data_IF_197061783001
#
_entry.id   IF_197061783001
#
_cell.length_a   1.000
_cell.length_b   1.000
_cell.length_c   1.000
_cell.angle_alpha   90.00
_cell.angle_beta   90.00
_cell.angle_gamma   90.00
#
_symmetry.space_group_name_H-M   'P 1'
#
loop_
_entity.id
_entity.type
_entity.pdbx_description
1 polymer ?
#
# COMPACT_ATOMS: atom_id res chain seq x y z
N UNK A 1 13.84 72.97 41.20
CA UNK A 1 12.76 71.74 41.00
C UNK A 1 12.87 70.98 40.08
N UNK A 2 13.82 70.09 39.91
CA UNK A 2 14.10 68.48 38.94
C UNK A 2 12.95 67.44 39.29
N UNK A 3 11.95 66.86 38.57
CA UNK A 3 11.41 66.01 38.47
C UNK A 3 12.31 64.51 38.57
N UNK A 4 12.16 63.50 39.36
CA UNK A 4 12.99 62.43 39.50
C UNK A 4 12.27 61.52 37.98
N UNK A 5 12.61 60.63 37.47
CA UNK A 5 12.07 59.54 36.32
C UNK A 5 12.21 58.11 36.92
N UNK A 6 11.07 57.75 37.51
CA UNK A 6 11.06 56.23 38.45
C UNK A 6 11.05 55.33 36.84
N UNK A 7 12.83 54.49 36.82
CA UNK A 7 12.72 53.25 35.75
C UNK A 7 12.02 51.92 36.34
N UNK A 8 11.03 51.39 35.67
CA UNK A 8 10.45 50.13 36.09
C UNK A 8 11.20 48.89 35.31
N UNK A 9 11.94 48.36 35.87
CA UNK A 9 12.51 46.90 34.88
C UNK A 9 11.55 45.90 35.09
N UNK A 10 10.67 45.98 34.00
CA UNK A 10 9.49 44.46 33.60
C UNK A 10 10.60 43.44 33.46
N UNK A 11 10.58 42.80 34.43
CA UNK A 11 11.20 41.01 34.18
C UNK A 11 10.40 40.37 32.90
N UNK A 12 10.48 40.31 32.01
CA UNK A 12 9.50 39.48 31.29
C UNK A 12 10.21 37.71 31.16
N UNK A 13 9.22 37.05 32.02
CA UNK A 13 9.52 35.48 31.98
C UNK A 13 8.72 35.12 31.14
N UNK A 14 9.85 34.63 29.92
CA UNK A 14 9.54 33.69 28.77
C UNK A 14 8.89 32.37 29.28
N UNK A 15 7.78 32.12 29.05
CA UNK A 15 6.67 30.77 29.70
C UNK A 15 7.47 30.10 28.43
N UNK A 16 8.80 29.28 28.37
CA UNK A 16 9.01 28.24 26.93
C UNK A 16 7.84 27.34 27.54
N UNK A 17 6.87 27.21 26.85
CA UNK A 17 5.99 25.98 25.95
C UNK A 17 6.39 24.76 25.83
N UNK A 18 6.77 23.74 26.87
CA UNK A 18 7.50 22.81 25.68
C UNK A 18 6.38 22.48 24.76
N UNK A 19 7.60 22.14 23.66
CA UNK A 19 6.62 22.01 22.40
C UNK A 19 6.41 20.30 22.57
N UNK A 20 5.28 19.78 23.00
CA UNK A 20 4.44 18.63 22.81
C UNK A 20 4.87 18.10 21.43
N UNK A 21 6.29 17.02 20.73
CA UNK A 21 6.16 16.52 19.83
C UNK A 21 4.92 16.12 19.59
N UNK A 22 4.01 16.65 18.39
CA UNK A 22 2.89 16.37 18.31
C UNK A 22 3.13 14.65 17.68
N UNK A 23 2.57 13.93 17.86
CA UNK A 23 2.74 11.89 17.20
C UNK A 23 2.52 12.35 16.30
N UNK A 24 2.86 12.12 15.46
CA UNK A 24 3.12 12.14 13.58
C UNK A 24 2.07 10.90 13.66
N UNK A 25 1.10 11.22 13.62
CA UNK A 25 0.00 10.13 13.02
C UNK A 25 -0.06 9.98 12.03
N UNK A 26 -0.55 8.60 11.02
CA UNK A 26 -0.89 8.71 9.83
C UNK A 26 -1.92 10.01 9.68
N UNK A 27 -2.12 10.64 8.33
CA UNK A 27 -2.77 11.74 7.79
C UNK A 27 -3.66 10.89 7.11
N UNK A 28 -4.91 10.62 7.47
CA UNK A 28 -5.81 9.90 6.22
C UNK A 28 -6.36 11.17 5.81
N UNK A 29 -6.94 11.16 4.59
CA UNK A 29 -7.55 11.77 3.43
C UNK A 29 -8.33 11.54 2.83
N UNK A 30 -9.90 11.81 2.59
CA UNK A 30 -10.88 10.98 1.67
C UNK A 30 -10.88 12.48 0.32
N UNK A 31 -10.90 11.30 -0.86
CA UNK A 31 -11.32 12.07 -1.80
C UNK A 31 -12.87 11.46 -2.71
N UNK A 32 -13.58 12.52 -3.53
CA UNK A 32 -14.93 11.89 -4.05
C UNK A 32 -13.98 12.62 -5.25
N UNK A 33 -13.90 11.63 -6.70
CA UNK A 33 -13.15 12.58 -7.49
C UNK A 33 -14.27 11.61 -8.55
N UNK A 34 -15.37 12.40 -9.42
CA UNK A 34 -16.51 11.68 -10.74
C UNK A 34 -17.05 10.81 -9.70
N UNK A 35 -17.52 10.81 -8.53
CA UNK A 35 -18.17 9.85 -7.72
C UNK A 35 -17.77 8.58 -7.32
N UNK A 36 -16.28 8.45 -7.67
CA UNK A 36 -15.55 7.62 -7.00
C UNK A 36 -15.00 7.92 -5.98
N UNK A 37 -15.17 6.54 -4.64
CA UNK A 37 -14.54 7.22 -3.67
C UNK A 37 -12.81 6.49 -3.17
N UNK A 38 -12.27 7.77 -3.15
CA UNK A 38 -10.75 7.34 -2.65
C UNK A 38 -10.00 7.74 -1.53
N UNK A 39 -9.39 6.41 -0.48
CA UNK A 39 -8.99 7.20 0.52
C UNK A 39 -7.48 6.79 0.30
N UNK A 40 -6.93 7.88 0.85
CA UNK A 40 -5.44 8.34 1.56
C UNK A 40 -4.75 7.98 2.52
N UNK A 41 -3.79 7.71 2.91
CA UNK A 41 -3.49 7.07 3.97
C UNK A 41 -1.72 7.45 3.95
N UNK A 42 -1.11 9.03 4.92
CA UNK A 42 0.46 9.40 4.20
C UNK A 42 0.67 8.88 5.88
N UNK A 43 2.09 8.68 5.67
CA UNK A 43 2.63 8.64 7.19
C UNK A 43 4.19 8.88 6.89
N UNK A 44 4.80 8.95 7.99
CA UNK A 44 6.76 8.91 8.17
C UNK A 44 6.97 7.93 8.90
N UNK A 45 8.09 6.64 7.96
CA UNK A 45 7.90 5.88 8.02
C UNK A 45 9.15 5.68 10.16
N UNK A 46 9.43 6.93 9.90
CA UNK A 46 9.82 7.11 11.28
C UNK A 46 9.17 6.80 12.70
N UNK A 47 7.78 7.25 11.92
CA UNK A 47 6.37 6.71 13.20
C UNK A 47 6.18 5.79 13.65
N UNK A 48 6.28 4.92 12.14
CA UNK A 48 5.23 3.83 12.27
C UNK A 48 6.73 2.22 12.16
N UNK A 49 6.46 1.43 12.55
CA UNK A 49 6.76 0.00 11.79
C UNK A 49 6.08 -0.39 10.81
N UNK A 50 6.29 -0.61 9.72
CA UNK A 50 5.63 -1.49 8.26
C UNK A 50 6.23 -2.64 8.44
N UNK A 51 4.75 -3.95 8.33
CA UNK A 51 5.13 -4.87 8.51
C UNK A 51 4.39 -5.62 7.37
N UNK A 52 5.28 -6.74 6.20
CA UNK A 52 4.27 -7.75 5.67
C UNK A 52 3.66 -8.60 6.44
N UNK A 53 2.56 -9.47 6.48
CA UNK A 53 1.88 -10.50 7.37
C UNK A 53 1.56 -11.12 6.27
N UNK A 54 0.91 -12.68 6.77
CA UNK A 54 0.31 -13.75 6.25
C UNK A 54 -0.05 -14.64 7.33
N UNK A 55 -0.87 -15.21 7.08
CA UNK A 55 -1.30 -16.37 8.17
C UNK A 55 -0.53 -17.56 8.10
N UNK A 56 0.22 -18.19 9.01
CA UNK A 56 1.16 -19.29 9.05
C UNK A 56 0.71 -20.29 8.60
N UNK A 57 -0.58 -20.73 8.67
CA UNK A 57 -1.57 -21.56 8.04
C UNK A 57 -1.86 -21.59 6.41
N UNK A 58 -1.62 -20.86 5.87
CA UNK A 58 -1.84 -20.48 4.17
C UNK A 58 -3.23 -20.54 4.19
N UNK A 59 -4.16 -20.09 5.23
CA UNK A 59 -5.51 -19.46 5.40
C UNK A 59 -5.73 -18.17 5.51
N UNK A 60 -6.61 -17.80 3.64
CA UNK A 60 -6.65 -16.12 3.57
C UNK A 60 -7.83 -16.01 5.09
N UNK A 61 -7.07 -14.44 5.03
CA UNK A 61 -8.04 -13.92 6.12
C UNK A 61 -8.01 -12.45 5.94
N UNK A 62 -9.03 -11.86 6.48
CA UNK A 62 -9.37 -10.44 6.36
C UNK A 62 -8.05 -9.78 6.61
N UNK A 63 -7.83 -8.31 6.10
CA UNK A 63 -6.99 -7.17 6.38
C UNK A 63 -7.65 -6.83 8.29
N UNK A 64 -8.95 -7.20 7.96
CA UNK A 64 -9.24 -6.62 9.28
C UNK A 64 -9.13 -7.08 10.52
N UNK A 65 -9.15 -8.78 10.12
CA UNK A 65 -8.56 -9.52 11.37
C UNK A 65 -6.86 -9.35 11.11
N UNK A 66 -6.25 -9.25 10.30
CA UNK A 66 -4.81 -9.21 10.70
C UNK A 66 -4.48 -8.13 11.31
N UNK A 67 -5.38 -6.98 11.45
CA UNK A 67 -5.09 -5.39 11.94
C UNK A 67 -4.97 -5.93 13.63
N UNK A 68 -6.34 -6.73 13.82
CA UNK A 68 -6.81 -6.51 15.20
C UNK A 68 -5.76 -7.93 15.87
N UNK A 69 -5.43 -8.58 15.12
CA UNK A 69 -4.44 -9.70 15.98
C UNK A 69 -3.11 -8.65 16.29
N UNK A 70 -2.72 -8.26 15.18
CA UNK A 70 -1.22 -7.78 15.20
C UNK A 70 -1.12 -6.41 16.37
N UNK A 71 -2.53 -5.81 17.03
CA UNK A 71 -2.61 -4.32 17.38
C UNK A 71 -2.08 -3.32 16.28
N UNK A 72 -2.24 -3.42 15.03
CA UNK A 72 -2.38 -2.57 13.91
C UNK A 72 -2.91 -1.14 14.54
N UNK A 73 -2.13 -0.11 14.15
CA UNK A 73 -3.16 1.30 13.74
C UNK A 73 -3.88 1.08 12.18
N UNK A 74 -3.22 0.16 11.40
CA UNK A 74 -3.79 0.09 9.59
C UNK A 74 -3.37 -0.48 9.16
N UNK A 75 -4.01 -1.32 8.11
CA UNK A 75 -3.59 -2.02 7.16
C UNK A 75 -4.47 -2.16 5.74
N UNK A 76 -3.39 -2.74 4.49
CA UNK A 76 -4.17 -2.61 3.58
C UNK A 76 -3.94 -4.14 2.62
N UNK A 77 -4.93 -4.47 2.33
CA UNK A 77 -4.38 -5.58 1.66
C UNK A 77 -2.71 -5.72 0.82
N UNK A 78 -2.43 -7.15 0.70
CA UNK A 78 -0.58 -7.23 0.21
C UNK A 78 -0.71 -7.24 -1.36
N UNK A 79 0.16 -8.36 -1.31
CA UNK A 79 -0.06 -8.84 -3.17
C UNK A 79 -0.98 -9.77 -3.81
N UNK A 80 -0.78 -10.15 -5.42
CA UNK A 80 -1.63 -10.87 -5.58
C UNK A 80 -2.07 -12.14 -5.11
N UNK A 81 -2.83 -13.26 -4.79
CA UNK A 81 -2.89 -14.70 -4.79
C UNK A 81 -3.65 -15.49 -5.58
N UNK A 82 -3.37 -16.61 -6.06
CA UNK A 82 -4.34 -17.71 -6.12
C UNK A 82 -4.93 -18.33 -5.17
N UNK A 83 -5.90 -18.93 -5.12
CA UNK A 83 -7.23 -19.56 -4.08
C UNK A 83 -6.83 -21.57 -5.00
N UNK A 84 -6.84 -22.25 -3.54
CA UNK A 84 -7.43 -23.51 -3.75
C UNK A 84 -8.58 -24.18 -3.95
N UNK A 85 -8.36 -25.35 -4.51
CA UNK A 85 -10.06 -25.49 -3.76
C UNK A 85 -10.38 -26.09 -2.74
N UNK A 86 -9.38 -26.21 -1.74
CA UNK A 86 -9.61 -26.56 0.06
C UNK A 86 -9.90 -24.91 0.77
N UNK A 87 -9.92 -23.47 -0.19
CA UNK A 87 -9.84 -22.51 -0.29
C UNK A 87 -8.57 -21.37 0.51
N UNK A 88 -7.46 -22.31 0.59
CA UNK A 88 -6.25 -21.94 1.10
C UNK A 88 -5.33 -20.87 0.00
N UNK A 89 -4.64 -20.08 0.51
CA UNK A 89 -4.09 -19.12 -0.47
C UNK A 89 -2.56 -19.28 -1.04
N UNK A 90 -2.03 -18.66 -1.79
CA UNK A 90 -0.75 -18.66 -2.24
C UNK A 90 -0.53 -17.85 -3.74
N UNK A 91 0.36 -17.00 -2.41
CA UNK A 91 1.12 -15.72 -3.35
C UNK A 91 1.89 -16.05 -5.15
N UNK A 92 1.36 -14.99 -5.76
CA UNK A 92 1.25 -15.19 -7.11
C UNK A 92 2.04 -13.85 -7.75
N UNK A 93 3.36 -14.01 -7.65
CA UNK A 93 4.47 -12.63 -7.70
C UNK A 93 5.51 -13.00 -6.25
N UNK A 94 6.09 -11.67 -6.38
CA UNK A 94 7.19 -12.04 -5.13
C UNK A 94 6.46 -11.64 -4.06
N UNK A 95 6.53 -12.45 -2.89
CA UNK A 95 6.52 -12.31 -1.38
C UNK A 95 7.62 -12.84 -0.93
N UNK A 96 8.29 -11.84 -0.24
CA UNK A 96 9.05 -11.79 1.27
C UNK A 96 8.78 -11.48 2.51
N UNK A 97 8.82 -12.41 2.91
CA UNK A 97 8.41 -11.64 4.63
C UNK A 97 9.48 -12.06 6.24
N UNK A 98 10.09 -11.16 6.47
CA UNK A 98 10.74 -11.21 7.82
C UNK A 98 12.42 -11.73 6.81
N UNK A 99 12.56 -11.36 5.72
CA UNK A 99 14.28 -11.88 4.95
C UNK A 99 13.88 -13.28 4.69
N UNK A 100 12.77 -14.15 4.60
CA UNK A 100 12.45 -15.56 3.90
C UNK A 100 11.57 -14.85 2.73
N UNK A 101 12.14 -16.05 1.63
CA UNK A 101 11.31 -16.52 0.16
C UNK A 101 10.03 -16.87 0.36
N UNK A 102 9.12 -16.39 0.41
CA UNK A 102 7.83 -17.29 0.31
C UNK A 102 7.35 -17.76 -1.02
N UNK A 103 7.65 -17.11 -2.09
CA UNK A 103 7.65 -17.16 -3.40
C UNK A 103 8.43 -15.79 -4.08
N UNK A 104 8.58 -16.96 -5.25
CA UNK A 104 9.58 -15.59 -6.74
C UNK A 104 8.51 -15.04 -7.41
N UNK A 105 9.14 -13.95 -7.72
CA UNK A 105 8.56 -13.68 -9.00
C UNK A 105 9.02 -14.30 -10.47
N UNK A 106 8.16 -15.33 -11.40
CA UNK A 106 8.20 -15.62 -12.56
C UNK A 106 8.03 -14.99 -13.67
N UNK A 107 7.71 -13.98 -13.94
CA UNK A 107 7.27 -13.19 -15.05
C UNK A 107 7.95 -12.06 -14.39
N UNK A 108 7.82 -10.75 -14.87
CA UNK A 108 8.63 -9.53 -15.03
C UNK A 108 7.18 -8.91 -14.09
N UNK A 109 7.16 -8.27 -13.14
CA UNK A 109 6.30 -7.89 -11.71
C UNK A 109 6.96 -6.40 -11.70
N UNK A 110 5.79 -5.76 -11.01
CA UNK A 110 6.06 -4.45 -9.97
C UNK A 110 6.69 -5.38 -8.82
N UNK A 111 7.34 -4.33 -8.19
CA UNK A 111 7.33 -4.85 -6.61
C UNK A 111 8.19 -3.62 -6.11
N UNK A 112 7.62 -3.47 -4.78
CA UNK A 112 8.21 -3.06 -3.39
C UNK A 112 8.60 -4.13 -2.73
N UNK A 113 9.88 -3.41 -1.50
CA UNK A 113 10.76 -3.76 -0.69
C UNK A 113 11.33 -3.29 0.12
N UNK A 114 11.65 -3.64 1.33
CA UNK A 114 11.68 -2.77 2.66
C UNK A 114 13.01 -3.04 3.79
N UNK A 115 13.60 -2.25 4.32
CA UNK A 115 14.30 -3.49 5.38
C UNK A 115 13.55 -2.97 6.81
N UNK A 116 13.24 -3.81 7.87
CA UNK A 116 12.51 -3.05 9.27
C UNK A 116 13.34 -1.84 9.97
N UNK A 117 14.47 -1.51 9.45
CA UNK A 117 15.15 -0.42 10.24
C UNK A 117 14.67 0.71 9.56
N UNK A 118 15.39 0.79 8.40
CA UNK A 118 15.46 2.33 7.50
C UNK A 118 13.92 2.45 7.21
N UNK A 119 13.28 0.97 6.67
CA UNK A 119 11.72 1.61 6.58
C UNK A 119 11.42 2.08 4.96
N UNK A 120 12.62 2.64 4.44
CA UNK A 120 12.30 3.11 3.15
C UNK A 120 12.47 2.51 2.19
N UNK A 121 11.17 2.53 1.38
CA UNK A 121 10.57 1.33 0.23
C UNK A 121 11.63 1.64 -1.20
N UNK A 122 12.34 0.48 -1.69
CA UNK A 122 12.45 0.69 -2.94
C UNK A 122 11.29 0.06 -3.67
N UNK A 123 11.59 0.37 -4.96
CA UNK A 123 10.36 0.20 -6.45
C UNK A 123 11.00 -0.14 -7.28
N UNK A 124 10.79 -1.61 -7.89
CA UNK A 124 11.45 -1.61 -9.67
C UNK A 124 10.42 -2.92 -10.23
N UNK A 125 10.89 -3.43 -11.03
CA UNK A 125 9.62 -4.66 -12.01
C UNK A 125 11.16 -5.86 -11.72
N UNK A 126 10.59 -6.86 -11.29
CA UNK A 126 11.10 -8.05 -10.97
C UNK A 126 10.97 -9.16 -11.90
N UNK A 127 11.95 -9.98 -12.13
CA UNK A 127 12.23 -11.26 -12.35
C UNK A 127 13.47 -12.14 -11.94
N UNK A 128 12.69 -13.06 -11.80
CA UNK A 128 13.35 -14.36 -10.87
C UNK A 128 14.55 -15.64 -12.03
N UNK A 129 15.96 -15.00 -11.87
CA UNK A 129 16.90 -16.51 -13.04
C UNK A 129 17.03 -17.14 -11.98
N UNK A 130 17.65 -18.49 -12.88
CA UNK A 130 18.42 -19.36 -11.86
C UNK A 130 17.41 -20.05 -11.00
N UNK A 131 16.03 -20.22 -10.91
CA UNK A 131 15.08 -20.33 -10.47
C UNK A 131 15.16 -22.20 -10.18
N UNK A 132 16.22 -23.11 -10.68
CA UNK A 132 16.38 -24.63 -10.10
C UNK A 132 17.70 -24.72 -9.47
N UNK A 133 18.19 -23.62 -9.45
CA UNK A 133 19.42 -23.87 -8.83
C UNK A 133 19.33 -22.99 -7.63
N UNK A 134 19.88 -21.48 -7.47
CA UNK A 134 20.13 -20.63 -6.68
C UNK A 134 19.29 -19.21 -7.56
N UNK A 135 18.20 -19.33 -7.05
CA UNK A 135 17.23 -18.18 -7.58
C UNK A 135 18.02 -16.74 -6.65
N UNK A 136 17.86 -15.78 -8.49
CA UNK A 136 18.24 -14.61 -8.23
C UNK A 136 17.53 -13.59 -8.48
N UNK A 137 17.02 -12.56 -7.82
CA UNK A 137 15.94 -11.59 -7.85
C UNK A 137 17.21 -10.37 -8.77
N UNK A 138 16.68 -10.43 -9.87
CA UNK A 138 17.39 -9.36 -10.51
C UNK A 138 15.58 -8.45 -11.36
N UNK A 139 16.78 -6.59 -10.69
CA UNK A 139 15.81 -5.43 -10.92
C UNK A 139 16.17 -5.08 -12.37
N UNK A 140 14.67 -4.59 -13.13
CA UNK A 140 14.61 -4.24 -14.63
C UNK A 140 15.86 -2.59 -14.69
N UNK A 141 15.22 -1.98 -13.41
CA UNK A 141 14.87 -0.15 -14.00
C UNK A 141 16.53 -0.27 -13.12
N UNK A 142 16.68 -0.50 -11.96
CA UNK A 142 18.28 -0.57 -11.06
C UNK A 142 18.98 -1.45 -10.90
N UNK A 143 19.75 -1.35 -12.17
CA UNK A 143 20.23 -3.12 -12.64
C UNK A 143 21.65 -3.04 -11.73
N UNK A 144 22.29 -2.24 -11.17
CA UNK A 144 23.30 -2.04 -10.75
C UNK A 144 23.56 -3.32 -9.83
N UNK A 145 25.03 -3.34 -9.31
CA UNK A 145 25.27 -4.88 -8.46
C UNK A 145 24.49 -4.76 -6.63
N UNK A 146 25.00 -3.28 -6.42
CA UNK A 146 24.18 -3.21 -5.16
C UNK A 146 22.45 -3.21 -4.95
N UNK A 147 22.18 -2.88 -6.20
CA UNK A 147 20.37 -2.73 -6.22
C UNK A 147 20.32 -4.33 -6.19
N UNK A 148 20.39 -5.62 -6.87
CA UNK A 148 20.63 -6.98 -6.88
C UNK A 148 20.88 -7.22 -5.57
N UNK A 149 21.75 -7.12 -4.86
CA UNK A 149 22.58 -7.10 -3.30
C UNK A 149 21.19 -6.66 -2.27
N UNK A 150 20.59 -5.17 -2.70
CA UNK A 150 19.62 -4.82 -1.57
C UNK A 150 18.37 -5.87 -2.02
N UNK A 151 17.83 -5.94 -3.11
CA UNK A 151 16.81 -7.06 -3.17
C UNK A 151 16.73 -8.42 -2.44
N UNK A 152 17.93 -8.94 -1.99
CA UNK A 152 18.51 -9.86 -1.38
C UNK A 152 18.47 -9.77 -0.06
N UNK A 153 18.46 -8.72 0.48
CA UNK A 153 18.75 -8.44 1.49
C UNK A 153 17.52 -7.67 2.56
N UNK A 154 16.54 -7.66 1.35
CA UNK A 154 15.22 -6.58 2.19
C UNK A 154 14.76 -7.95 2.96
N UNK A 155 14.00 -7.46 4.18
CA UNK A 155 13.20 -8.12 4.92
C UNK A 155 11.53 -8.63 4.77
N UNK A 156 11.20 -7.22 3.88
CA UNK A 156 10.01 -7.91 3.14
C UNK A 156 10.02 -7.16 1.89
N UNK A 157 9.59 -8.05 0.68
CA UNK A 157 8.87 -8.03 -0.85
C UNK A 157 7.58 -8.06 -0.89
N UNK A 158 7.10 -6.99 -1.75
CA UNK A 158 5.46 -7.64 -1.77
C UNK A 158 5.83 -7.13 -3.73
N UNK A 159 5.52 -8.32 -4.20
CA UNK A 159 4.62 -8.56 -5.60
C UNK A 159 3.57 -7.06 -6.04
N UNK A 160 3.26 -6.33 -6.95
CA UNK A 160 1.78 -6.07 -7.34
C UNK A 160 2.28 -6.15 -9.11
N UNK A 161 1.07 -5.46 -10.03
CA UNK A 161 1.29 -5.53 -11.25
C UNK A 161 0.24 -4.17 -11.45
N UNK A 162 0.53 -3.28 -12.22
CA UNK A 162 1.67 -2.90 -12.77
C UNK A 162 2.89 -2.21 -11.51
N UNK A 163 3.82 -2.16 -11.82
CA UNK A 163 4.72 -0.92 -11.71
C UNK A 163 4.23 0.19 -12.30
N UNK A 164 3.50 1.70 -11.39
CA UNK A 164 3.26 2.77 -12.11
C UNK A 164 3.79 3.76 -12.60
N UNK A 165 4.83 3.97 -11.64
CA UNK A 165 5.82 5.12 -11.94
C UNK A 165 6.86 4.74 -11.11
N UNK A 166 8.01 5.13 -11.79
CA UNK A 166 9.84 5.14 -11.26
C UNK A 166 10.36 6.52 -11.20
N UNK A 167 11.05 6.88 -10.38
CA UNK A 167 11.92 7.96 -10.69
C UNK A 167 11.34 9.23 -11.23
N UNK A 168 9.86 9.52 -10.48
CA UNK A 168 9.20 10.23 -11.15
C UNK A 168 8.53 10.42 -12.31
N UNK A 169 8.50 9.45 -13.05
CA UNK A 169 8.01 9.10 -14.20
C UNK A 169 6.67 7.90 -14.50
N UNK A 170 5.94 8.06 -14.54
CA UNK A 170 4.85 6.88 -15.41
C UNK A 170 5.26 6.25 -16.51
N UNK A 171 4.76 4.96 -15.75
CA UNK A 171 5.26 3.67 -16.60
C UNK A 171 3.63 3.88 -18.03
N UNK A 172 4.03 3.82 -18.73
CA UNK A 172 2.65 3.91 -19.37
C UNK A 172 2.54 2.61 -20.61
N UNK A 173 3.90 1.59 -20.63
CA UNK A 173 3.65 0.60 -21.50
C UNK A 173 4.55 -0.83 -20.12
N UNK A 174 2.92 -1.55 -19.78
CA UNK A 174 3.12 -2.31 -19.20
C UNK A 174 2.80 -4.17 -19.99
N UNK A 175 3.24 -3.94 -20.83
CA UNK A 175 3.76 -5.00 -21.99
C UNK A 175 3.94 -6.35 -20.94
N UNK A 176 5.49 -5.84 -20.75
CA UNK A 176 6.86 -6.50 -20.51
C UNK A 176 6.24 -7.36 -19.17
N UNK A 177 4.73 -6.90 -18.05
CA UNK A 177 4.60 -7.54 -17.18
C UNK A 177 3.18 -8.30 -17.53
N UNK A 178 3.10 -8.41 -18.53
CA UNK A 178 2.10 -9.89 -19.31
C UNK A 178 0.96 -9.74 -18.42
N UNK A 179 0.14 -8.72 -18.19
CA UNK A 179 -1.13 -8.04 -17.84
C UNK A 179 -2.00 -8.37 -19.24
N UNK A 180 -3.31 -8.89 -18.83
CA UNK A 180 -4.72 -8.67 -19.48
C UNK A 180 -5.09 -7.54 -19.60
N UNK A 181 -5.31 -6.98 -21.66
CA UNK A 181 -5.52 -5.72 -21.54
C UNK A 181 -6.41 -5.31 -20.53
N UNK A 182 -7.80 -6.01 -20.67
CA UNK A 182 -8.55 -5.41 -19.98
C UNK A 182 -8.44 -4.45 -18.45
N UNK A 183 -7.42 -5.47 -18.11
CA UNK A 183 -7.08 -4.95 -16.54
C UNK A 183 -6.45 -3.71 -16.51
N UNK A 184 -6.20 -2.65 -17.71
CA UNK A 184 -5.11 -1.19 -17.60
C UNK A 184 -6.20 -0.77 -17.77
N UNK A 185 -7.50 -0.99 -18.74
CA UNK A 185 -8.36 -0.05 -19.86
C UNK A 185 -9.55 0.11 -18.70
N UNK A 186 -10.13 -1.01 -17.95
CA UNK A 186 -10.99 -1.11 -17.24
C UNK A 186 -10.56 -0.59 -15.72
N UNK A 187 -12.50 0.00 -15.55
CA UNK A 187 -12.09 0.62 -13.63
C UNK A 187 -12.13 -0.45 -12.51
N UNK A 188 -11.63 -0.47 -11.61
CA UNK A 188 -11.72 -1.45 -10.86
C UNK A 188 -11.37 -0.67 -9.25
N UNK A 189 -11.70 -1.20 -8.78
CA UNK A 189 -11.35 -1.02 -7.26
C UNK A 189 -9.70 -1.53 -7.01
N UNK A 190 -8.77 -0.45 -6.38
CA UNK A 190 -7.67 -0.43 -6.47
C UNK A 190 -6.70 0.08 -5.19
N UNK A 191 -5.87 -0.50 -4.46
CA UNK A 191 -4.97 -0.32 -3.61
C UNK A 191 -3.85 -0.79 -4.74
N UNK A 192 -2.55 0.40 -4.14
CA UNK A 192 -1.63 1.13 -4.58
C UNK A 192 -1.06 1.99 -3.18
N UNK A 193 0.68 1.58 -3.24
CA UNK A 193 1.64 2.32 -2.26
C UNK A 193 2.06 3.05 -3.07
N UNK A 194 2.69 4.24 -2.79
CA UNK A 194 3.88 4.73 -3.46
C UNK A 194 5.10 5.45 -1.98
N UNK A 195 6.46 6.24 -2.22
CA UNK A 195 6.82 7.26 -1.91
C UNK A 195 6.94 8.58 -2.49
N UNK A 196 6.72 9.27 -1.45
CA UNK A 196 6.87 10.84 -2.03
C UNK A 196 7.95 11.29 -2.14
N UNK A 197 8.19 12.65 -2.48
CA UNK A 197 9.46 13.62 -2.46
C UNK A 197 9.56 13.69 -0.83
N UNK A 198 8.58 13.88 -0.23
CA UNK A 198 9.01 14.25 0.91
C UNK A 198 9.25 13.16 2.01
N UNK A 199 9.29 12.07 1.52
CA UNK A 199 10.11 10.61 2.00
C UNK A 199 9.21 10.06 2.67
N UNK A 200 7.65 10.76 2.70
CA UNK A 200 6.77 9.80 3.72
C UNK A 200 5.93 8.73 2.70
N UNK A 201 5.61 7.34 3.44
CA UNK A 201 4.49 6.39 2.46
C UNK A 201 3.29 7.27 2.10
N UNK A 202 2.49 6.66 1.12
CA UNK A 202 1.49 6.72 0.60
C UNK A 202 0.47 5.59 0.41
N UNK A 203 -0.27 4.99 0.85
CA UNK A 203 -1.59 4.12 0.65
C UNK A 203 -2.47 4.87 0.01
N UNK A 204 -2.60 4.16 -1.21
CA UNK A 204 -3.91 4.82 -2.01
C UNK A 204 -5.19 3.56 -1.61
N UNK A 205 -6.39 3.34 -1.31
CA UNK A 205 -7.24 2.40 -1.69
C UNK A 205 -8.53 3.27 -2.68
N UNK A 206 -9.17 3.14 -3.81
CA UNK A 206 -9.89 3.52 -4.38
C UNK A 206 -11.37 2.17 -4.23
N UNK A 207 -12.42 1.92 -4.14
CA UNK A 207 -13.67 1.70 -4.04
C UNK A 207 -14.28 1.71 -5.34
N UNK A 208 -14.72 0.08 -5.60
CA UNK A 208 -15.98 0.35 -6.33
C UNK A 208 -17.29 -0.55 -6.01
N UNK A 209 -18.51 -0.05 -6.83
CA UNK A 209 -19.92 -0.42 -6.23
C UNK A 209 -19.71 -1.07 -7.68
N UNK A 210 -20.39 -2.33 -6.72
CA UNK A 210 -21.35 -3.00 -8.21
C UNK A 210 -22.39 -3.50 -7.48
N UNK A 211 -23.69 -3.07 -8.50
CA UNK A 211 -25.20 -3.31 -8.05
C UNK A 211 -25.48 -4.48 -7.66
N UNK A 212 -25.93 -4.50 -6.86
CA UNK A 212 -26.58 -6.22 -6.35
C UNK A 212 -27.72 -6.26 -7.01
N UNK A 213 -28.53 -5.23 -7.78
CA UNK A 213 -29.77 -5.62 -8.24
C UNK A 213 -29.57 -5.86 -9.72
N UNK A 214 -28.87 -5.61 -10.39
CA UNK A 214 -28.83 -6.64 -12.19
C UNK A 214 -28.06 -7.79 -12.44
N UNK A 215 -28.75 -8.67 -12.66
CA UNK A 215 -28.50 -9.84 -13.32
C UNK A 215 -27.94 -9.79 -14.76
N UNK A 216 -27.88 -8.54 -15.38
CA UNK A 216 -27.67 -8.59 -17.18
C UNK A 216 -26.74 -7.49 -17.33
N UNK A 217 -26.34 -6.38 -16.36
CA UNK A 217 -25.37 -5.17 -16.05
C UNK A 217 -24.43 -5.71 -15.63
N UNK A 218 -23.03 -5.99 -15.48
CA UNK A 218 -21.84 -6.33 -15.51
C UNK A 218 -20.96 -4.74 -15.34
N UNK A 219 -21.80 -3.72 -15.45
CA UNK A 219 -21.02 -2.81 -15.75
C UNK A 219 -20.59 -1.59 -14.13
N UNK A 220 -19.31 -2.12 -14.26
CA UNK A 220 -18.24 -1.36 -13.31
C UNK A 220 -18.81 -0.05 -13.09
N UNK A 221 -19.11 0.76 -11.74
CA UNK A 221 -19.97 2.11 -11.93
C UNK A 221 -18.58 3.27 -11.14
N UNK A 222 -18.11 2.43 -10.22
CA UNK A 222 -16.64 3.28 -10.00
C UNK A 222 -15.86 2.37 -9.58
N UNK A 223 -14.59 2.82 -9.04
CA UNK A 223 -13.03 2.42 -9.38
C UNK A 223 -12.50 3.51 -10.45
N UNK A 224 -10.99 3.03 -10.41
CA UNK A 224 -10.00 3.70 -11.46
C UNK A 224 -9.48 2.76 -12.66
N UNK A 225 -9.04 3.50 -13.44
CA UNK A 225 -8.22 3.15 -14.74
C UNK A 225 -7.17 3.04 -14.28
N UNK A 226 -6.34 1.88 -14.60
CA UNK A 226 -4.76 2.42 -14.12
C UNK A 226 -4.13 3.88 -14.25
N UNK A 227 -4.94 4.25 -15.53
CA UNK A 227 -4.18 5.77 -15.83
C UNK A 227 -4.55 6.73 -14.69
N UNK A 228 -6.04 6.88 -14.37
CA UNK A 228 -6.36 7.47 -13.01
C UNK A 228 -5.78 7.14 -11.65
N UNK A 229 -5.10 6.34 -11.81
CA UNK A 229 -4.72 5.87 -10.52
C UNK A 229 -3.59 6.65 -10.20
N UNK A 230 -2.75 6.56 -11.51
CA UNK A 230 -1.38 7.08 -11.65
C UNK A 230 -1.11 8.68 -11.68
N UNK A 231 -2.37 9.31 -12.10
CA UNK A 231 -2.57 10.52 -12.02
C UNK A 231 -2.70 11.35 -10.69
N UNK A 232 -3.61 10.46 -10.17
CA UNK A 232 -3.87 11.24 -8.51
C UNK A 232 -2.45 10.72 -7.86
N UNK A 233 -2.03 9.49 -7.78
CA UNK A 233 -0.36 8.95 -6.85
C UNK A 233 0.52 10.83 -7.56
N UNK A 234 0.74 10.79 -9.16
CA UNK A 234 1.63 11.66 -9.34
C UNK A 234 1.20 12.99 -8.27
N UNK A 235 -0.53 13.97 -8.62
CA UNK A 235 -0.84 15.09 -7.90
C UNK A 235 -0.41 14.82 -6.43
N UNK A 236 -0.43 13.93 -5.51
CA UNK A 236 0.03 13.85 -4.65
C UNK A 236 1.38 13.57 -4.28
N UNK A 237 2.09 14.07 -4.89
CA UNK A 237 3.68 14.09 -5.35
C UNK A 237 4.59 12.32 -5.03
N UNK A 238 3.97 11.48 -5.67
CA UNK A 238 4.05 10.11 -5.28
C UNK A 238 6.08 10.41 -6.72
N UNK A 239 6.99 9.65 -5.97
CA UNK A 239 8.19 9.45 -7.13
C UNK A 239 8.34 8.21 -7.85
N UNK A 240 7.78 7.04 -6.95
CA UNK A 240 7.98 5.52 -7.17
C UNK A 240 6.46 4.88 -6.67
N UNK A 241 5.74 4.28 -7.64
CA UNK A 241 4.58 3.36 -6.93
C UNK A 241 4.22 2.48 -7.52
N UNK A 242 3.45 1.64 -6.92
CA UNK A 242 2.94 -0.06 -7.61
C UNK A 242 1.80 -0.02 -7.13
N UNK A 243 0.91 -0.10 -7.89
CA UNK A 243 -0.40 -1.26 -7.99
C UNK A 243 -0.38 -2.62 -7.48
N UNK A 244 -1.24 -3.04 -6.26
CA UNK A 244 -1.05 -4.10 -5.25
C UNK A 244 -1.99 -4.90 -5.91
N UNK A 245 -2.83 -6.11 -5.49
CA UNK A 245 -4.31 -6.34 -5.52
C UNK A 245 -5.26 -5.50 -5.56
N UNK A 246 -6.30 -6.04 -6.42
CA UNK A 246 -7.28 -4.84 -6.37
C UNK A 246 -8.51 -5.75 -6.69
N UNK A 247 -9.52 -4.71 -6.83
CA UNK A 247 -11.13 -5.55 -7.04
C UNK A 247 -11.80 -5.76 -5.54
N UNK A 248 -12.42 -7.22 -5.12
CA UNK A 248 -12.55 -7.11 -4.17
C UNK A 248 -11.35 -7.55 -2.83
N UNK A 249 -10.60 -7.50 -3.02
CA UNK A 249 -9.30 -7.52 -2.25
C UNK A 249 -8.98 -5.89 -1.27
N UNK A 250 -9.58 -5.03 -2.15
CA UNK A 250 -8.85 -3.83 -2.47
C UNK A 250 -9.46 -3.25 -0.88
N UNK A 251 -8.85 -3.23 0.40
CA UNK A 251 -9.35 -2.81 1.73
C UNK A 251 -8.76 -1.83 2.51
N UNK A 252 -8.87 -1.02 3.03
CA UNK A 252 -8.37 0.26 4.09
C UNK A 252 -8.58 0.01 5.32
N UNK A 253 -8.17 -0.64 6.55
CA UNK A 253 -8.59 -0.52 7.72
C UNK A 253 -7.62 0.23 8.64
N UNK A 254 -8.45 1.21 9.41
CA UNK A 254 -7.88 2.16 10.76
C UNK A 254 -8.84 1.71 11.72
N UNK A 255 -8.03 1.70 12.57
CA UNK A 255 -8.30 1.51 14.30
C UNK A 255 -9.09 0.62 14.28
N UNK A 256 -9.10 -0.79 13.35
CA UNK A 256 -10.19 -1.65 13.34
C UNK A 256 -11.06 -1.61 12.39
N UNK A 257 -11.14 -0.94 11.96
CA UNK A 257 -12.94 -0.70 11.22
C UNK A 257 -12.69 -0.49 9.51
N UNK A 258 -12.94 -1.04 9.01
CA UNK A 258 -12.59 -0.74 7.02
C UNK A 258 -13.41 0.59 6.98
N UNK A 259 -12.66 1.47 6.25
CA UNK A 259 -12.82 2.80 5.79
C UNK A 259 -13.44 2.63 4.47
N UNK A 260 -13.10 2.12 3.53
CA UNK A 260 -13.83 2.19 1.97
C UNK A 260 -15.14 0.98 2.16
N UNK A 261 -16.10 1.71 1.12
CA UNK A 261 -17.00 0.36 0.49
C UNK A 261 -15.91 -1.16 0.49
N UNK A 262 -16.17 -2.01 0.91
CA UNK A 262 -15.97 -3.33 0.31
C UNK A 262 -16.69 -3.52 -0.84
N UNK A 263 -15.48 -4.48 -1.70
CA UNK A 263 -16.31 -5.03 -3.07
C UNK A 263 -15.87 -6.39 -3.37
N UNK A 264 -15.81 -6.65 -2.12
CA UNK A 264 -15.13 -8.55 -1.91
C UNK A 264 -16.23 -9.40 -2.26
N UNK A 265 -16.87 -10.27 -1.32
CA UNK A 265 -17.64 -11.73 -1.32
C UNK A 265 -18.86 -10.71 -1.12
N UNK A 266 -19.87 -11.36 -2.18
CA UNK A 266 -21.37 -11.12 -1.83
C UNK A 266 -22.33 -11.65 -0.82
N UNK A 267 -22.33 -11.10 -0.18
CA UNK A 267 -23.57 -11.65 1.27
C UNK A 267 -24.27 -11.41 0.96
N UNK A 268 -25.42 -12.69 0.45
CA UNK A 268 -27.22 -12.76 0.14
C UNK A 268 -27.99 -12.29 1.22
N UNK A 269 -27.55 -12.38 2.25
CA UNK A 269 -28.72 -11.64 4.03
C UNK A 269 -28.41 -10.74 3.73
N UNK A 270 -27.67 -9.79 3.95
CA UNK A 270 -27.54 -8.43 4.16
C UNK A 270 -27.70 -7.72 2.26
N UNK A 271 -27.32 -8.52 1.17
CA UNK A 271 -27.41 -8.13 -0.25
C UNK A 271 -26.07 -6.96 -0.55
N UNK A 272 -25.51 -7.09 0.27
CA UNK A 272 -23.86 -6.18 0.41
C UNK A 272 -22.67 -7.31 0.09
N UNK A 273 -21.79 -6.25 -0.43
CA UNK A 273 -20.41 -6.83 -0.47
C UNK A 273 -19.34 -6.71 0.76
N UNK A 274 -18.86 -7.66 1.31
CA UNK A 274 -18.05 -7.44 2.58
C UNK A 274 -16.47 -7.30 1.75
N UNK A 275 -15.76 -7.77 2.92
CA UNK A 275 -14.32 -7.97 2.88
C UNK A 275 -14.16 -9.30 2.49
N UNK A 276 -13.02 -9.65 1.20
CA UNK A 276 -12.74 -10.57 1.38
C UNK A 276 -11.60 -11.26 1.80
N UNK A 277 -11.45 -12.05 2.42
CA UNK A 277 -10.20 -13.03 3.21
C UNK A 277 -9.39 -12.67 1.62
N UNK A 278 -8.06 -11.98 2.16
CA UNK A 278 -6.96 -11.94 1.37
C UNK A 278 -5.67 -12.99 1.61
N UNK A 279 -4.53 -13.16 0.96
CA UNK A 279 -3.38 -14.58 1.47
C UNK A 279 -2.65 -13.35 2.61
N UNK A 280 -2.33 -12.33 2.27
CA UNK A 280 -0.88 -11.61 2.81
C UNK A 280 -1.35 -9.49 3.07
N UNK A 281 -0.98 -9.25 4.26
CA UNK A 281 -1.47 -7.45 4.16
C UNK A 281 -0.10 -7.04 4.46
N UNK A 282 -0.22 -5.43 3.88
CA UNK A 282 0.79 -4.27 4.57
C UNK A 282 -0.29 -3.75 5.67
N UNK A 283 0.64 -3.77 7.13
CA UNK A 283 0.38 -3.35 8.17
C UNK A 283 0.99 -1.92 8.49
N UNK A 284 0.94 -0.80 9.51
CA UNK A 284 1.05 0.12 10.40
C UNK A 284 0.95 -0.11 11.69
N UNK A 285 2.32 -0.68 12.31
CA UNK A 285 2.50 -1.18 14.21
C UNK A 285 2.83 0.52 14.77
N UNK A 286 1.95 1.34 15.65
CA UNK A 286 2.78 2.05 16.31
C UNK A 286 3.74 2.25 16.98
N UNK A 287 4.81 2.77 16.55
CA UNK A 287 5.85 2.80 17.59
C UNK A 287 5.63 3.66 19.15
N UNK A 288 5.84 2.43 20.20
CA UNK A 288 5.56 2.72 21.39
C UNK A 288 6.65 4.21 22.04
#
# INVERSE_FOLDING_TARGET
MKKIQLCLNLLFISVITPCYAKTLLPEHQFLQIQGHEIHLLSFDPDSVEIIQVKSPDNRRRSVTEFVKEHHAYAGINGGYFAISDNGEGSAVGALKIRGEWINFPIQKRGAIGWNKVEQKPYFDRLITKNRQTQPVVVPEFDTGPTARKRWQQFDYVVGGIPLLMKNSKPIVDYRQEQMITSFSEERHARTAVCLKKDGKWLWLVASHTKKPDRPQVSKIIEGLTLRELTDILLKQGCVDAINLDGGGSSTLVIDGKIINQPAGDFNPLFRSYEERPVYDAMLLIPKG
#
